data_IF_161069256459
#
_entry.id   IF_161069256459
#
_cell.length_a   1.000
_cell.length_b   1.000
_cell.length_c   1.000
_cell.angle_alpha   90.00
_cell.angle_beta   90.00
_cell.angle_gamma   90.00
#
_symmetry.space_group_name_H-M   'P 1'
#
loop_
_entity.id
_entity.type
_entity.pdbx_description
1 polymer ?
#
# COMPACT_ATOMS: atom_id res chain seq x y z
N UNK A 1 28.37 -16.22 12.33
CA UNK A 1 27.63 -15.25 11.61
C UNK A 1 26.32 -14.54 12.35
N UNK A 2 25.92 -13.59 12.81
CA UNK A 2 24.65 -13.33 12.74
C UNK A 2 24.28 -13.33 11.57
N UNK A 3 23.20 -14.13 11.17
CA UNK A 3 22.35 -14.01 10.21
C UNK A 3 21.85 -12.59 10.44
N UNK A 4 21.45 -11.64 9.57
CA UNK A 4 20.73 -10.53 9.44
C UNK A 4 19.55 -10.77 8.43
N UNK A 5 18.69 -10.65 9.28
CA UNK A 5 17.13 -10.90 8.67
C UNK A 5 16.08 -10.26 8.76
N UNK A 6 16.39 -9.20 7.77
CA UNK A 6 15.24 -7.98 7.61
C UNK A 6 14.12 -8.20 8.20
N UNK A 7 13.33 -9.44 7.97
CA UNK A 7 11.86 -10.05 8.70
C UNK A 7 11.84 -10.51 10.10
N UNK A 8 13.43 -10.86 10.51
CA UNK A 8 13.48 -11.04 12.12
C UNK A 8 13.86 -10.05 13.13
N UNK A 9 13.79 -8.67 12.78
CA UNK A 9 14.27 -7.76 12.88
C UNK A 9 13.01 -7.02 13.14
N UNK A 10 12.11 -6.38 11.48
CA UNK A 10 11.10 -6.16 11.78
C UNK A 10 9.87 -6.95 12.97
N UNK A 11 9.68 -7.93 12.69
CA UNK A 11 8.93 -8.93 13.46
C UNK A 11 9.43 -8.90 15.12
N UNK A 12 11.01 -8.83 15.16
CA UNK A 12 11.06 -8.53 16.96
C UNK A 12 10.39 -7.38 17.22
N UNK A 13 10.58 -5.77 16.60
CA UNK A 13 10.71 -4.37 16.36
C UNK A 13 8.92 -4.48 16.77
N UNK A 14 8.16 -5.30 15.51
CA UNK A 14 6.68 -5.04 15.92
C UNK A 14 6.32 -5.34 17.10
N UNK A 15 6.87 -6.96 17.45
CA UNK A 15 6.56 -7.12 19.19
C UNK A 15 6.89 -6.58 20.50
N UNK A 16 7.72 -5.72 19.90
CA UNK A 16 8.81 -5.03 21.35
C UNK A 16 7.43 -3.93 21.77
N UNK A 17 7.41 -3.58 20.72
CA UNK A 17 6.19 -2.07 20.56
C UNK A 17 4.76 -2.28 20.63
N UNK A 18 4.50 -3.79 20.12
CA UNK A 18 2.62 -3.90 20.43
C UNK A 18 1.92 -3.75 21.88
N UNK A 19 3.04 -3.68 23.23
CA UNK A 19 2.20 -3.57 24.08
C UNK A 19 1.56 -1.91 24.48
N UNK A 20 1.66 -0.81 23.20
CA UNK A 20 1.54 0.55 23.03
C UNK A 20 -0.17 0.36 23.02
N UNK A 21 -0.33 -0.46 22.41
CA UNK A 21 -1.77 -0.84 21.61
C UNK A 21 -2.88 -1.33 22.44
N UNK A 22 -2.54 -2.23 23.88
CA UNK A 22 -2.94 -2.87 24.22
C UNK A 22 -4.52 -2.38 25.30
N UNK A 23 -4.13 -0.96 25.30
CA UNK A 23 -4.92 -0.56 26.17
C UNK A 23 -6.19 0.05 25.30
N UNK A 24 -6.11 -0.58 24.06
CA UNK A 24 -7.06 0.24 23.13
C UNK A 24 -7.96 -1.26 22.74
N UNK A 25 -7.35 -2.84 23.61
CA UNK A 25 -7.96 -3.95 22.96
C UNK A 25 -7.78 -4.26 21.99
N UNK A 26 -6.46 -4.23 21.38
CA UNK A 26 -5.77 -4.74 20.22
C UNK A 26 -5.06 -6.05 20.86
N UNK A 27 -4.99 -7.40 20.17
CA UNK A 27 -4.85 -8.25 20.33
C UNK A 27 -3.34 -8.25 19.75
N UNK A 28 -2.42 -9.50 20.02
CA UNK A 28 -1.01 -9.88 19.85
C UNK A 28 -1.53 -10.22 17.96
N UNK A 29 -0.44 -9.78 17.48
CA UNK A 29 -0.15 -9.24 15.82
C UNK A 29 -0.25 -10.89 15.83
N UNK A 30 -1.00 -10.96 14.38
CA UNK A 30 -0.75 -12.53 13.87
C UNK A 30 -0.18 -12.60 12.54
N UNK A 31 0.54 -13.43 12.15
CA UNK A 31 1.50 -13.18 11.19
C UNK A 31 0.87 -13.97 9.51
N UNK A 32 0.81 -13.10 8.67
CA UNK A 32 0.60 -13.69 7.39
C UNK A 32 0.92 -13.31 6.05
N UNK A 33 1.18 -13.66 4.74
CA UNK A 33 1.97 -13.64 4.05
C UNK A 33 1.37 -13.90 2.82
N UNK A 34 0.91 -12.36 1.92
CA UNK A 34 0.35 -12.32 0.56
C UNK A 34 1.19 -12.10 -0.48
N UNK A 35 1.36 -12.89 -1.74
CA UNK A 35 2.44 -12.65 -2.25
C UNK A 35 3.72 -12.49 -1.75
N UNK A 36 4.33 -11.72 -2.07
CA UNK A 36 5.84 -11.01 -1.52
C UNK A 36 5.86 -10.20 -0.30
N UNK A 37 4.96 -10.26 0.37
CA UNK A 37 4.49 -9.00 1.35
C UNK A 37 4.56 -10.58 2.73
N UNK A 38 4.76 -9.60 3.76
CA UNK A 38 4.56 -10.56 5.04
C UNK A 38 3.61 -9.39 5.94
N UNK A 39 3.09 -9.43 6.40
CA UNK A 39 1.80 -8.84 7.25
C UNK A 39 1.58 -9.34 8.86
N UNK A 40 1.50 -7.99 9.29
CA UNK A 40 1.46 -8.24 10.88
C UNK A 40 0.21 -7.35 11.27
N UNK A 41 -1.27 -8.29 11.15
CA UNK A 41 -2.28 -7.60 11.48
C UNK A 41 -2.68 -7.72 12.85
N UNK A 42 -3.38 -6.94 13.38
CA UNK A 42 -3.92 -7.08 14.89
C UNK A 42 -5.27 -6.03 15.01
N UNK A 43 -6.45 -6.67 15.62
CA UNK A 43 -7.71 -6.70 15.86
C UNK A 43 -8.04 -6.42 17.08
N UNK A 44 -9.19 -4.99 17.26
CA UNK A 44 -9.70 -5.36 18.54
C UNK A 44 -10.92 -5.67 18.88
N UNK A 45 -11.99 -5.28 19.72
CA UNK A 45 -12.95 -6.52 19.74
C UNK A 45 -14.36 -5.46 19.22
N UNK A 46 -13.84 -4.37 18.50
CA UNK A 46 -15.05 -3.53 17.82
C UNK A 46 -15.19 -3.71 16.52
N UNK A 47 -13.78 -4.35 15.93
CA UNK A 47 -13.67 -4.58 14.56
C UNK A 47 -12.27 -4.14 14.31
N UNK A 48 -12.04 -2.66 14.84
CA UNK A 48 -10.75 -2.34 14.48
C UNK A 48 -9.76 -3.11 13.85
N UNK A 49 -8.71 -2.80 12.81
CA UNK A 49 -7.70 -3.09 12.08
C UNK A 49 -6.80 -2.76 12.07
N UNK A 50 -5.31 -3.00 12.76
CA UNK A 50 -3.75 -2.34 12.31
C UNK A 50 -3.20 -3.51 11.45
N UNK A 51 -2.37 -3.23 10.14
CA UNK A 51 -2.41 -3.91 9.19
C UNK A 51 -0.36 -3.19 8.87
N UNK A 52 0.44 -4.22 9.50
CA UNK A 52 1.90 -3.70 9.10
C UNK A 52 2.61 -4.71 7.73
N UNK A 53 2.84 -4.19 7.15
CA UNK A 53 3.37 -5.27 5.69
C UNK A 53 4.99 -4.47 5.22
N UNK A 54 5.36 -5.46 4.86
CA UNK A 54 6.83 -4.95 4.20
C UNK A 54 7.03 -5.96 3.36
N UNK A 55 7.62 -5.88 2.09
CA UNK A 55 8.54 -7.05 1.29
C UNK A 55 9.76 -7.41 2.07
N UNK A 56 10.53 -8.35 2.49
CA UNK A 56 11.67 -9.09 2.75
C UNK A 56 12.77 -9.00 1.79
N UNK A 57 12.85 -6.98 1.39
CA UNK A 57 14.20 -6.64 0.50
C UNK A 57 14.25 -5.95 0.96
N UNK A 58 16.05 -5.47 1.59
CA UNK A 58 16.63 -4.26 2.52
C UNK A 58 16.26 -3.10 2.01
N UNK A 59 15.49 -2.93 1.05
CA UNK A 59 15.19 -1.68 0.71
C UNK A 59 13.72 -1.37 0.89
N UNK A 60 12.91 -2.61 0.85
CA UNK A 60 11.50 -1.91 1.05
C UNK A 60 10.89 -1.63 2.43
N UNK A 61 10.19 -0.24 1.68
CA UNK A 61 9.26 0.26 2.33
C UNK A 61 8.84 -0.37 3.86
N UNK A 62 8.34 0.08 5.08
CA UNK A 62 7.24 -0.55 5.87
C UNK A 62 5.88 0.13 6.13
N UNK A 63 4.57 -0.55 5.62
CA UNK A 63 3.39 -0.40 5.32
C UNK A 63 2.71 -0.17 6.50
N UNK A 64 1.51 0.63 6.39
CA UNK A 64 1.08 0.48 8.03
C UNK A 64 -0.88 0.83 7.32
N UNK A 65 -1.71 0.02 7.74
CA UNK A 65 -2.91 0.50 7.63
C UNK A 65 -3.83 0.45 8.89
N UNK A 66 -4.48 1.28 9.02
CA UNK A 66 -5.64 1.25 9.76
C UNK A 66 -7.13 1.12 9.06
N UNK A 67 -7.75 0.28 9.61
CA UNK A 67 -9.47 0.08 8.85
C UNK A 67 -8.79 0.26 7.36
N UNK A 68 -8.02 -0.28 6.75
CA UNK A 68 -8.21 -0.23 5.17
C UNK A 68 -7.39 1.49 4.79
N UNK A 69 -7.35 2.30 5.70
CA UNK A 69 -6.39 3.41 5.11
C UNK A 69 -5.10 3.09 5.67
N UNK A 70 -4.09 3.63 4.45
CA UNK A 70 -2.75 3.85 4.64
C UNK A 70 -2.30 5.41 5.45
N UNK A 71 -1.65 4.71 6.64
CA UNK A 71 -1.30 5.97 7.49
C UNK A 71 -0.86 7.03 7.44
N UNK A 72 0.39 7.04 6.33
CA UNK A 72 0.22 7.90 5.17
C UNK A 72 -0.81 9.47 4.95
N UNK A 73 -1.70 8.62 5.17
CA UNK A 73 -3.19 9.27 3.87
C UNK A 73 -3.81 10.22 5.72
N UNK A 74 -3.71 9.99 6.28
CA UNK A 74 -4.45 10.23 7.53
C UNK A 74 -3.48 11.24 9.29
N UNK A 75 -2.09 10.59 8.58
CA UNK A 75 -1.33 10.94 9.58
C UNK A 75 -0.44 12.14 9.07
N UNK A 76 0.30 13.25 9.34
CA UNK A 76 1.53 13.84 8.71
C UNK A 76 2.17 14.41 11.06
N UNK A 77 3.32 13.61 10.09
CA UNK A 77 4.70 13.21 11.56
C UNK A 77 5.67 13.68 10.74
N UNK A 78 6.52 14.89 11.35
CA UNK A 78 7.88 15.44 10.74
C UNK A 78 8.64 14.39 10.84
N UNK A 79 9.15 14.04 12.40
CA UNK A 79 9.86 12.77 12.61
C UNK A 79 9.84 11.76 12.27
N UNK A 80 8.47 11.05 11.62
CA UNK A 80 8.58 10.08 10.67
C UNK A 80 8.81 10.33 9.64
N UNK A 81 8.35 11.14 8.40
CA UNK A 81 9.13 11.65 7.65
C UNK A 81 10.49 12.21 7.11
N UNK A 82 11.20 12.71 8.39
CA UNK A 82 12.85 12.41 8.19
C UNK A 82 13.39 11.27 8.14
N UNK A 83 12.78 10.20 9.14
CA UNK A 83 13.21 9.23 9.37
C UNK A 83 13.41 8.32 7.40
N UNK A 84 11.56 7.69 7.47
CA UNK A 84 11.48 7.86 6.02
C UNK A 84 12.08 8.24 4.84
N UNK A 85 12.54 9.41 5.10
CA UNK A 85 13.71 10.20 3.77
C UNK A 85 14.96 9.65 3.94
N UNK A 86 16.11 9.39 5.52
CA UNK A 86 16.79 8.84 5.57
C UNK A 86 17.13 7.54 4.58
N UNK A 87 15.84 6.37 5.07
CA UNK A 87 15.96 5.43 4.07
C UNK A 87 15.96 5.31 2.97
N UNK A 88 15.22 6.59 2.48
CA UNK A 88 15.10 6.57 0.84
C UNK A 88 16.45 7.11 0.40
N UNK A 89 17.21 7.82 1.02
CA UNK A 89 18.22 8.33 0.33
C UNK A 89 19.68 7.48 0.72
N UNK A 90 19.12 6.48 1.70
CA UNK A 90 20.08 5.38 2.10
C UNK A 90 19.94 4.52 1.02
N UNK A 91 19.05 4.08 0.65
CA UNK A 91 18.51 2.65 -0.68
C UNK A 91 18.39 3.43 -2.14
N UNK A 92 17.33 4.30 -2.37
CA UNK A 92 17.23 4.34 -3.83
C UNK A 92 18.30 5.06 -4.79
N UNK A 93 19.44 5.24 -4.49
CA UNK A 93 20.14 5.57 -5.35
C UNK A 93 20.45 4.03 -5.90
N UNK A 94 21.01 2.71 -4.85
CA UNK A 94 21.77 1.73 -5.70
C UNK A 94 20.22 1.02 -6.42
N UNK A 95 18.71 1.20 -5.70
CA UNK A 95 17.84 0.11 -6.20
C UNK A 95 17.76 0.75 -7.55
N UNK A 96 18.18 2.61 -7.90
CA UNK A 96 17.42 2.72 -9.32
C UNK A 96 18.58 2.00 -10.14
N UNK A 97 19.51 2.01 -9.80
CA UNK A 97 20.75 1.39 -10.68
C UNK A 97 20.92 -0.23 -11.06
N UNK A 98 20.17 -0.83 -10.02
CA UNK A 98 19.84 -1.97 -10.17
C UNK A 98 18.72 -2.12 -11.26
N UNK A 99 17.50 -1.35 -10.90
CA UNK A 99 16.35 -0.93 -12.03
C UNK A 99 16.26 -0.82 -13.44
N UNK A 100 17.94 -0.15 -13.82
CA UNK A 100 18.82 0.47 -15.27
C UNK A 100 19.42 -0.27 -15.39
N UNK A 101 19.94 -1.13 -14.68
CA UNK A 101 21.44 -2.07 -15.14
C UNK A 101 21.20 -3.83 -14.97
N UNK A 102 20.18 -4.03 -13.97
CA UNK A 102 19.90 -5.37 -13.89
C UNK A 102 21.23 -5.65 -13.21
N UNK A 103 22.05 -5.22 -12.63
CA UNK A 103 22.84 -5.86 -11.65
C UNK A 103 23.26 -6.05 -10.20
N UNK A 104 22.63 -7.09 -10.00
CA UNK A 104 22.21 -7.66 -8.46
C UNK A 104 23.53 -7.38 -8.07
N UNK A 105 24.77 -6.88 -8.01
CA UNK A 105 25.46 -6.28 -7.60
C UNK A 105 25.24 -5.14 -6.47
N UNK A 106 23.97 -3.88 -6.80
CA UNK A 106 23.56 -2.83 -6.68
C UNK A 106 22.56 -3.38 -5.29
N UNK A 107 21.93 -4.55 -5.41
CA UNK A 107 21.24 -5.01 -4.28
C UNK A 107 21.63 -5.76 -3.41
N UNK A 108 23.02 -6.53 -2.95
CA UNK A 108 23.98 -6.68 -2.63
C UNK A 108 24.90 -5.36 -1.47
N UNK A 109 25.15 -4.07 -2.50
CA UNK A 109 25.54 -3.16 -1.82
C UNK A 109 24.05 -2.04 -1.24
N UNK A 110 22.78 -2.52 -1.25
CA UNK A 110 21.44 -2.19 -0.18
C UNK A 110 21.86 -3.05 0.71
N UNK A 111 22.44 -4.53 0.91
CA UNK A 111 22.48 -5.31 1.84
C UNK A 111 23.22 -4.76 2.75
N UNK A 112 24.21 -4.24 2.74
CA UNK A 112 25.09 -4.00 3.19
C UNK A 112 24.59 -2.38 3.88
N UNK A 113 24.39 -1.72 3.09
CA UNK A 113 23.59 -0.35 3.92
C UNK A 113 22.59 -0.54 5.13
N UNK A 114 21.67 -1.91 4.85
CA UNK A 114 21.00 -2.38 5.89
C UNK A 114 21.70 -2.42 6.91
N UNK A 115 22.61 -3.58 7.26
CA UNK A 115 23.35 -3.80 8.31
C UNK A 115 24.03 -2.68 8.89
N UNK A 116 24.87 -1.98 8.11
CA UNK A 116 25.44 -0.42 8.59
C UNK A 116 24.58 0.64 9.16
N UNK A 117 22.91 0.78 8.62
CA UNK A 117 22.55 1.60 9.28
C UNK A 117 20.71 0.87 9.07
N UNK A 118 20.37 0.61 7.94
CA UNK A 118 19.25 0.32 7.74
C UNK A 118 18.26 -0.21 8.81
N UNK A 119 19.09 -1.10 9.57
CA UNK A 119 18.14 -1.59 10.97
C UNK A 119 17.95 -0.95 11.55
N UNK A 120 18.60 0.18 11.67
CA UNK A 120 18.92 0.94 12.87
C UNK A 120 17.02 2.22 12.48
N UNK A 121 17.16 2.43 11.23
CA UNK A 121 16.32 3.28 10.69
C UNK A 121 14.57 2.52 10.75
N UNK A 122 14.63 1.21 10.54
CA UNK A 122 13.15 0.51 10.82
C UNK A 122 13.21 0.28 11.86
N UNK A 123 13.89 0.08 12.89
CA UNK A 123 13.58 0.19 14.59
C UNK A 123 13.07 1.51 15.01
N UNK A 124 13.59 2.75 14.58
CA UNK A 124 12.97 3.76 14.64
C UNK A 124 11.80 4.12 14.13
N UNK A 125 11.84 3.93 12.65
CA UNK A 125 10.30 3.97 11.95
C UNK A 125 9.04 3.44 12.86
N UNK A 126 9.79 2.29 13.14
CA UNK A 126 8.52 1.14 14.16
C UNK A 126 7.89 1.36 15.23
N UNK A 127 9.08 2.02 16.24
CA UNK A 127 9.17 2.78 17.56
C UNK A 127 7.87 4.23 17.48
N UNK A 128 8.77 5.07 16.27
CA UNK A 128 7.61 6.28 16.00
C UNK A 128 6.42 6.07 15.71
N UNK A 129 5.95 4.94 14.79
CA UNK A 129 4.78 4.30 14.37
C UNK A 129 3.76 4.34 15.77
N UNK A 130 4.71 2.97 16.47
CA UNK A 130 4.05 2.59 17.35
C UNK A 130 4.05 4.14 18.77
N UNK A 131 4.78 4.84 19.06
CA UNK A 131 4.48 6.08 19.83
C UNK A 131 3.18 6.44 19.34
N UNK A 132 3.55 6.97 18.34
CA UNK A 132 2.04 7.58 17.69
C UNK A 132 0.46 6.89 17.94
N UNK A 133 0.93 5.66 17.61
CA UNK A 133 -0.19 4.57 17.65
C UNK A 133 -1.03 4.63 19.77
N UNK A 134 0.35 4.70 20.44
CA UNK A 134 -0.01 4.63 21.92
C UNK A 134 -0.94 6.04 21.95
N UNK A 135 -0.40 7.10 21.42
CA UNK A 135 -1.01 8.53 21.64
C UNK A 135 -2.24 9.13 21.00
N UNK A 136 -2.62 8.53 20.08
CA UNK A 136 -3.13 9.09 18.90
C UNK A 136 -4.18 7.79 18.05
N UNK A 137 -4.40 6.87 18.89
CA UNK A 137 -5.05 5.60 17.83
C UNK A 137 -6.23 6.11 17.66
N UNK A 138 -7.14 6.41 18.47
CA UNK A 138 -8.35 6.87 18.19
C UNK A 138 -8.62 8.10 17.63
N UNK A 139 -8.02 9.10 17.60
CA UNK A 139 -8.51 9.95 16.69
C UNK A 139 -8.11 9.46 14.67
N UNK A 140 -7.27 8.29 14.89
CA UNK A 140 -6.60 7.48 13.64
C UNK A 140 -7.36 6.74 13.11
N UNK A 141 -8.58 6.02 13.94
CA UNK A 141 -9.29 5.17 14.04
C UNK A 141 -10.42 6.72 13.17
N UNK A 142 -10.96 7.45 14.26
CA UNK A 142 -11.71 8.25 13.28
C UNK A 142 -11.30 8.89 11.77
N UNK A 143 -10.38 9.24 11.65
CA UNK A 143 -10.04 9.76 10.35
C UNK A 143 -10.09 8.78 8.97
N UNK A 144 -9.50 7.35 9.99
CA UNK A 144 -9.66 6.26 8.67
C UNK A 144 -11.28 5.77 8.31
N UNK A 145 -12.04 5.84 9.30
CA UNK A 145 -13.60 5.65 9.31
C UNK A 145 -13.66 6.99 8.00
N UNK A 146 -13.39 7.99 8.53
CA UNK A 146 -13.92 8.98 7.49
C UNK A 146 -13.84 9.27 6.08
N UNK A 147 -12.45 8.64 5.82
CA UNK A 147 -11.50 8.06 4.90
C UNK A 147 -12.20 7.34 3.95
N UNK A 148 -12.66 6.43 4.50
CA UNK A 148 -13.37 4.97 4.25
C UNK A 148 -14.92 5.52 3.41
N UNK A 149 -16.05 6.71 4.32
CA UNK A 149 -16.75 7.53 3.76
C UNK A 149 -16.53 8.40 2.99
N UNK A 150 -15.24 8.97 2.68
CA UNK A 150 -15.21 10.11 2.11
C UNK A 150 -14.78 9.46 0.03
N UNK A 151 -13.88 8.06 0.65
CA UNK A 151 -14.07 7.47 -0.56
C UNK A 151 -15.82 6.94 -1.06
N UNK A 152 -16.39 8.14 -1.83
CA UNK A 152 -17.40 7.75 -2.14
C UNK A 152 -17.51 6.34 -2.68
N UNK A 153 -18.43 5.29 -2.38
CA UNK A 153 -18.62 3.88 -3.37
C UNK A 153 -18.61 4.61 -5.42
N UNK A 154 -17.53 4.16 -5.17
CA UNK A 154 -17.51 4.32 -6.97
C UNK A 154 -18.66 3.99 -7.21
N UNK A 155 -19.38 4.89 -8.53
CA UNK A 155 -20.97 4.30 -9.35
C UNK A 155 -20.71 3.09 -9.26
N UNK A 156 -21.64 2.28 -9.04
CA UNK A 156 -21.85 0.83 -8.68
C UNK A 156 -21.26 0.53 -10.06
N UNK A 157 -19.51 -0.52 -9.59
CA UNK A 157 -19.06 -1.13 -10.32
C UNK A 157 -20.24 -2.14 -11.07
N UNK A 158 -19.40 -1.66 -12.93
CA UNK A 158 -20.37 -2.33 -13.54
C UNK A 158 -19.79 -3.49 -14.38
N UNK A 159 -20.68 -4.63 -13.76
CA UNK A 159 -19.66 -5.88 -13.44
C UNK A 159 -19.28 -6.31 -14.88
N UNK A 160 -19.87 -5.63 -16.45
CA UNK A 160 -19.58 -6.22 -17.43
C UNK A 160 -19.08 -4.64 -18.70
N UNK A 161 -18.60 -5.28 -19.67
CA UNK A 161 -18.09 -4.18 -20.63
C UNK A 161 -19.35 -4.10 -21.19
N UNK A 162 -20.27 -4.10 -21.31
CA UNK A 162 -21.65 -3.53 -21.73
C UNK A 162 -21.94 -2.09 -21.19
N UNK A 163 -21.91 -2.54 -19.55
CA UNK A 163 -22.41 -1.44 -18.74
C UNK A 163 -21.48 -0.41 -18.68
N UNK A 164 -20.05 -0.59 -18.79
CA UNK A 164 -18.89 0.19 -18.76
C UNK A 164 -18.96 0.91 -19.80
N UNK A 165 -19.40 0.12 -21.17
CA UNK A 165 -19.91 1.22 -22.55
C UNK A 165 -21.14 1.99 -22.29
N UNK A 166 -21.89 2.01 -21.46
CA UNK A 166 -22.75 2.59 -21.03
C UNK A 166 -22.33 3.90 -19.96
N UNK A 167 -22.13 3.76 -19.24
CA UNK A 167 -21.47 4.59 -17.87
C UNK A 167 -20.74 5.69 -18.79
N UNK A 168 -18.93 4.93 -19.60
CA UNK A 168 -18.59 6.15 -20.24
C UNK A 168 -19.25 7.12 -21.00
N UNK A 169 -20.08 7.42 -21.52
CA UNK A 169 -21.03 7.81 -22.13
C UNK A 169 -21.70 8.90 -21.36
N UNK A 170 -21.55 8.88 -20.02
CA UNK A 170 -22.49 9.78 -19.08
C UNK A 170 -21.36 10.71 -18.83
N UNK A 171 -21.85 12.20 -18.72
CA UNK A 171 -21.00 13.15 -18.32
C UNK A 171 -20.48 13.36 -17.05
N UNK A 172 -20.87 12.33 -15.86
CA UNK A 172 -20.21 12.40 -14.73
C UNK A 172 -18.90 11.64 -15.28
N UNK A 173 -19.35 10.67 -15.21
CA UNK A 173 -17.65 9.46 -15.93
C UNK A 173 -16.66 10.59 -16.66
N UNK A 174 -17.39 10.98 -17.65
CA UNK A 174 -16.12 11.84 -18.14
C UNK A 174 -15.57 13.07 -17.89
N UNK A 175 -16.47 13.41 -16.57
CA UNK A 175 -15.52 14.24 -15.69
C UNK A 175 -14.44 13.79 -14.23
N UNK A 176 -14.75 12.60 -14.70
CA UNK A 176 -14.33 11.93 -13.35
C UNK A 176 -13.01 11.83 -13.83
N UNK A 177 -13.13 10.96 -15.47
CA UNK A 177 -11.79 10.32 -16.28
C UNK A 177 -10.70 11.48 -16.06
N UNK A 178 -11.40 12.94 -16.56
CA UNK A 178 -10.72 13.98 -16.53
C UNK A 178 -9.78 14.60 -15.38
N UNK A 179 -10.23 13.89 -14.07
CA UNK A 179 -9.61 14.45 -12.85
C UNK A 179 -8.58 13.29 -12.78
N UNK A 180 -8.87 11.97 -13.17
CA UNK A 180 -7.97 10.96 -12.38
C UNK A 180 -6.67 10.98 -13.27
N UNK A 181 -5.69 9.92 -13.52
CA UNK A 181 -4.41 10.26 -14.03
C UNK A 181 -4.96 9.39 -15.32
N UNK A 182 -5.33 7.84 -14.97
CA UNK A 182 -6.11 6.94 -15.62
C UNK A 182 -6.80 5.80 -15.55
N UNK A 183 -8.06 4.66 -16.10
CA UNK A 183 -8.75 4.18 -15.59
C UNK A 183 -7.49 2.54 -15.80
N UNK A 184 -7.96 1.66 -15.01
CA UNK A 184 -7.47 0.72 -15.15
C UNK A 184 -8.95 -0.48 -15.35
N UNK A 185 -8.90 -1.59 -16.46
CA UNK A 185 -9.83 -2.23 -16.63
C UNK A 185 -9.16 -4.11 -16.54
N UNK A 186 -9.63 -4.64 -15.49
CA UNK A 186 -9.16 -5.80 -14.84
C UNK A 186 -10.10 -7.11 -15.77
N UNK A 187 -9.84 -7.63 -16.16
CA UNK A 187 -10.75 -9.07 -16.60
C UNK A 187 -9.31 -9.94 -15.63
N UNK A 188 -10.26 -11.50 -15.71
CA UNK A 188 -9.63 -12.73 -15.75
C UNK A 188 -7.91 -13.05 -16.41
N UNK A 189 -7.76 -12.43 -17.48
CA UNK A 189 -6.69 -12.82 -18.25
C UNK A 189 -5.67 -11.33 -18.62
N UNK A 190 -6.36 -10.20 -18.04
CA UNK A 190 -5.38 -9.22 -18.18
C UNK A 190 -5.80 -7.68 -17.75
N UNK A 191 -4.92 -6.86 -16.90
CA UNK A 191 -4.92 -5.61 -16.98
C UNK A 191 -5.35 -4.34 -17.97
N UNK A 192 -5.46 -3.74 -18.28
CA UNK A 192 -5.81 -2.83 -19.13
C UNK A 192 -5.55 -1.33 -18.35
N UNK A 193 -4.67 -0.59 -18.63
CA UNK A 193 -4.34 0.36 -17.97
C UNK A 193 -5.08 2.01 -19.27
N UNK A 194 -5.89 2.73 -19.37
CA UNK A 194 -6.33 3.08 -20.12
C UNK A 194 -5.95 5.29 -19.76
N UNK A 195 -5.69 5.81 -20.27
CA UNK A 195 -5.08 6.98 -20.12
C UNK A 195 -6.18 8.09 -21.04
N UNK A 196 -7.72 7.29 -22.11
CA UNK A 196 -8.49 8.58 -22.91
C UNK A 196 -9.14 7.79 -23.25
N UNK A 197 -10.34 8.39 -23.79
CA UNK A 197 -11.83 7.96 -23.94
C UNK A 197 -11.48 7.40 -25.17
N UNK A 198 -10.38 7.81 -25.81
CA UNK A 198 -10.21 6.93 -27.07
C UNK A 198 -9.89 5.35 -26.88
N UNK A 199 -9.24 5.57 -26.03
CA UNK A 199 -8.56 4.11 -25.74
C UNK A 199 -9.20 3.27 -25.15
N UNK A 200 -10.42 3.81 -24.13
CA UNK A 200 -11.41 3.10 -23.32
C UNK A 200 -12.37 2.29 -24.58
N UNK A 201 -12.52 3.06 -25.47
CA UNK A 201 -13.78 2.82 -27.10
C UNK A 201 -13.07 1.42 -27.52
N UNK A 202 -11.49 1.99 -27.87
CA UNK A 202 -10.87 0.49 -28.26
C UNK A 202 -10.89 -0.49 -27.36
N UNK A 203 -10.28 -0.25 -26.06
CA UNK A 203 -9.93 -2.01 -25.25
C UNK A 203 -11.79 -2.04 -25.10
N UNK A 204 -12.87 -1.43 -25.41
CA UNK A 204 -14.18 -2.08 -24.98
C UNK A 204 -14.86 -2.44 -26.29
N UNK A 205 -14.23 -2.05 -27.64
CA UNK A 205 -14.31 -3.25 -28.31
C UNK A 205 -13.43 -4.51 -28.90
N UNK A 206 -12.18 -4.13 -28.17
CA UNK A 206 -11.41 -5.53 -28.11
C UNK A 206 -11.83 -6.54 -27.60
N UNK A 207 -12.44 -6.00 -25.95
CA UNK A 207 -12.60 -7.12 -24.84
C UNK A 207 -14.23 -7.81 -25.21
N UNK A 208 -14.87 -6.74 -26.06
CA UNK A 208 -16.54 -7.46 -27.08
C UNK A 208 -15.79 -8.34 -27.75
N UNK A 209 -15.07 -8.30 -28.94
CA UNK A 209 -14.64 -9.37 -30.15
C UNK A 209 -13.64 -10.33 -29.20
N UNK A 210 -13.50 -10.30 -27.94
CA UNK A 210 -13.06 -11.43 -27.71
C UNK A 210 -13.62 -12.39 -26.27
N UNK A 211 -14.99 -11.90 -26.61
CA UNK A 211 -16.22 -12.57 -25.71
C UNK A 211 -15.89 -12.41 -24.07
N UNK A 212 -15.12 -11.39 -23.62
CA UNK A 212 -14.69 -10.98 -22.00
C UNK A 212 -16.20 -9.91 -21.79
N UNK A 213 -16.62 -11.03 -20.77
CA UNK A 213 -17.60 -10.03 -20.62
C UNK A 213 -17.72 -9.40 -19.32
N UNK A 214 -16.91 -10.24 -18.27
CA UNK A 214 -17.13 -9.59 -16.81
C UNK A 214 -15.83 -8.73 -17.36
N UNK A 215 -15.68 -7.95 -16.01
CA UNK A 215 -14.88 -6.82 -15.53
C UNK A 215 -14.85 -5.92 -14.74
N UNK A 216 -13.55 -5.95 -13.88
CA UNK A 216 -13.57 -4.92 -12.74
C UNK A 216 -12.87 -3.12 -13.22
N UNK A 217 -12.99 -2.03 -13.00
CA UNK A 217 -12.47 -1.45 -13.41
C UNK A 217 -12.63 0.12 -12.10
N UNK A 218 -11.37 0.75 -12.24
CA UNK A 218 -11.97 1.40 -11.20
C UNK A 218 -10.99 2.74 -11.63
N UNK A 219 -10.76 4.24 -11.54
CA UNK A 219 -9.89 5.24 -11.73
C UNK A 219 -8.78 5.23 -10.61
N UNK A 220 -8.04 6.19 -11.54
CA UNK A 220 -6.48 5.90 -10.65
C UNK A 220 -6.10 7.76 -10.32
N UNK A 221 -5.75 7.94 -9.17
CA UNK A 221 -5.14 9.20 -9.08
C UNK A 221 -3.70 9.53 -9.09
#
# INVERSE_FOLDING_TARGET
MKEFNLYKDIKNSINQNAFRIKKYGFKKFKEGQLAYEYHFTSTNGKGDEIDISFEAISSSPIWVRINNTHLERILEDKKLEEIRSAKNALYNGNFNKYLELEDAKYLGDNFENYKARGKELNDQELNRIFEILGDKLEELLVKSDQRCLSIKEPPPLSDTVFSLREVSKTAEFRNDFERYKYLIIETDKCQIEIFSIEELNSALEWLSDKNITNIEWEFVE
#
